data_IF_233978513147
#
_entry.id   IF_233978513147
#
_cell.length_a   1.000
_cell.length_b   1.000
_cell.length_c   1.000
_cell.angle_alpha   90.00
_cell.angle_beta   90.00
_cell.angle_gamma   90.00
#
_symmetry.space_group_name_H-M   'P 1'
#
loop_
_entity.id
_entity.type
_entity.pdbx_description
1 polymer ?
#
# COMPACT_ATOMS: atom_id res chain seq x y z
N UNK A 1 3.16 -19.99 2.18
CA UNK A 1 1.61 -19.35 2.14
C UNK A 1 1.94 -17.86 1.60
N UNK A 2 1.12 -16.82 1.34
CA UNK A 2 1.28 -15.93 0.52
C UNK A 2 0.82 -14.97 0.80
N UNK A 3 1.89 -13.86 1.39
CA UNK A 3 1.59 -12.44 2.13
C UNK A 3 0.81 -11.10 0.65
N UNK A 4 -0.40 -10.79 1.18
CA UNK A 4 -0.58 -9.65 0.02
C UNK A 4 -0.03 -7.74 0.71
N UNK A 5 0.97 -7.60 0.70
CA UNK A 5 1.21 -6.06 1.17
C UNK A 5 0.81 -4.90 0.33
N UNK A 6 -0.10 -4.16 1.00
CA UNK A 6 -0.26 -2.68 0.48
C UNK A 6 0.70 -2.06 0.77
N UNK A 7 1.30 -1.32 0.00
CA UNK A 7 2.43 -0.26 0.15
C UNK A 7 1.99 0.95 0.51
N UNK A 8 1.89 1.68 1.10
CA UNK A 8 1.43 3.24 1.50
C UNK A 8 2.66 3.67 0.85
N UNK A 9 2.46 5.26 0.72
CA UNK A 9 3.17 6.26 0.28
C UNK A 9 4.57 6.11 1.34
N UNK A 10 4.84 5.78 2.58
CA UNK A 10 5.84 5.84 3.43
C UNK A 10 6.76 4.49 2.96
N UNK A 11 6.31 3.31 2.74
CA UNK A 11 6.67 2.38 2.59
C UNK A 11 7.22 2.10 0.82
N UNK A 12 6.29 2.96 -0.05
CA UNK A 12 6.94 2.97 -1.20
C UNK A 12 8.01 3.59 -1.36
N UNK A 13 8.05 4.65 -0.23
CA UNK A 13 9.37 5.60 -1.03
C UNK A 13 10.60 5.16 -0.20
N UNK A 14 10.42 4.24 1.35
CA UNK A 14 11.31 3.42 1.77
C UNK A 14 12.01 2.32 0.55
N UNK A 15 11.06 1.54 -0.52
CA UNK A 15 11.40 0.38 -1.45
C UNK A 15 12.30 1.27 -2.79
N UNK A 16 12.25 2.81 -2.95
CA UNK A 16 12.78 3.36 -4.00
C UNK A 16 13.94 3.90 -3.19
N UNK A 17 13.92 3.88 -1.81
CA UNK A 17 15.71 3.72 -1.13
C UNK A 17 16.34 2.84 -0.82
N UNK A 18 15.57 1.87 -1.30
CA UNK A 18 16.27 0.51 -1.13
C UNK A 18 16.64 -0.38 0.19
N UNK A 19 15.57 0.02 1.40
CA UNK A 19 15.63 -0.40 2.14
C UNK A 19 15.25 -1.83 2.21
N UNK A 20 16.50 -2.73 2.87
CA UNK A 20 16.59 -4.03 2.57
C UNK A 20 15.13 -4.47 3.17
N UNK A 21 13.98 -4.11 4.08
CA UNK A 21 13.09 -4.92 4.15
C UNK A 21 12.05 -5.17 2.89
N UNK A 22 12.05 -4.01 2.43
CA UNK A 22 10.72 -4.11 1.34
C UNK A 22 11.77 -4.48 -0.09
N UNK A 23 12.82 -4.38 -0.55
CA UNK A 23 13.52 -4.84 -1.46
C UNK A 23 13.45 -6.16 -1.25
N UNK A 24 13.63 -7.01 -0.08
CA UNK A 24 13.45 -8.31 -0.31
C UNK A 24 12.10 -8.83 0.02
N UNK A 25 10.33 -7.77 0.23
CA UNK A 25 9.87 -7.74 -0.33
C UNK A 25 9.20 -8.09 -1.63
N UNK A 26 9.76 -7.36 -2.52
CA UNK A 26 9.41 -7.51 -3.65
C UNK A 26 10.24 -8.27 -4.62
N UNK A 27 11.65 -8.87 -3.89
CA UNK A 27 11.72 -10.25 -4.36
C UNK A 27 11.11 -11.51 -4.45
N UNK A 28 10.49 -11.41 -3.29
CA UNK A 28 9.50 -12.61 -2.63
C UNK A 28 7.97 -12.34 -3.74
N UNK A 29 7.82 -11.35 -4.18
CA UNK A 29 6.67 -10.63 -5.05
C UNK A 29 7.11 -11.50 -6.38
N UNK A 30 8.29 -11.60 -7.34
CA UNK A 30 8.74 -11.88 -8.19
C UNK A 30 9.39 -13.08 -8.19
N UNK A 31 9.14 -13.78 -6.91
CA UNK A 31 9.22 -15.13 -7.25
C UNK A 31 7.62 -16.17 -7.37
N UNK A 32 6.68 -14.86 -6.95
CA UNK A 32 5.46 -15.69 -6.94
C UNK A 32 5.24 -16.14 -5.60
N UNK A 33 5.80 -15.77 -4.20
CA UNK A 33 6.00 -16.57 -3.03
C UNK A 33 5.22 -15.21 -1.94
N UNK A 34 4.68 -13.85 -3.07
CA UNK A 34 3.98 -12.91 -2.39
C UNK A 34 3.07 -11.71 -3.18
N UNK A 35 2.39 -11.33 -2.93
CA UNK A 35 2.17 -9.95 -3.83
C UNK A 35 2.17 -8.76 -3.10
N UNK A 36 2.59 -7.44 -3.91
CA UNK A 36 2.37 -6.19 -3.29
C UNK A 36 1.85 -5.68 -4.08
N UNK A 37 0.81 -4.44 -3.31
CA UNK A 37 0.25 -3.38 -4.17
C UNK A 37 0.15 -2.45 -3.84
N UNK A 38 0.23 -1.51 -5.01
CA UNK A 38 1.14 -0.18 -4.76
C UNK A 38 -0.46 0.69 -5.22
N UNK A 39 -1.11 1.65 -4.38
CA UNK A 39 -2.03 2.30 -4.62
C UNK A 39 -1.48 3.31 -5.32
N UNK A 40 -2.28 4.21 -6.58
CA UNK A 40 -1.88 4.95 -7.11
C UNK A 40 -1.77 6.34 -6.49
N UNK A 41 -2.43 6.74 -5.61
CA UNK A 41 -2.51 7.79 -4.62
C UNK A 41 -1.38 7.53 -4.25
N UNK A 42 -0.84 6.53 -3.65
CA UNK A 42 0.57 6.73 -2.75
C UNK A 42 1.54 6.96 -3.89
N UNK A 43 1.78 6.60 -4.60
CA UNK A 43 2.91 6.87 -5.99
C UNK A 43 2.51 8.13 -6.16
N UNK A 44 1.52 8.80 -6.34
CA UNK A 44 1.44 10.21 -6.29
C UNK A 44 2.05 11.10 -5.26
N UNK A 45 2.05 10.62 -3.91
CA UNK A 45 2.20 11.33 -2.74
C UNK A 45 3.90 10.97 -2.93
N UNK A 46 4.34 9.83 -3.25
CA UNK A 46 5.95 9.38 -3.35
C UNK A 46 6.51 10.32 -3.94
N UNK A 47 5.93 10.80 -5.24
CA UNK A 47 6.64 11.49 -6.00
C UNK A 47 7.08 12.67 -5.57
N UNK A 48 6.60 13.44 -4.87
CA UNK A 48 6.94 14.57 -3.85
C UNK A 48 8.37 14.36 -3.30
N UNK A 49 8.46 13.50 -2.79
CA UNK A 49 9.67 13.33 -2.06
C UNK A 49 10.78 12.60 -3.10
N UNK A 50 10.52 11.60 -4.09
CA UNK A 50 11.33 11.26 -5.15
C UNK A 50 11.00 11.32 -6.23
N UNK A 51 11.69 11.86 -6.85
CA UNK A 51 11.40 12.49 -8.20
C UNK A 51 11.78 11.50 -9.48
N UNK A 52 10.71 11.19 -10.16
CA UNK A 52 10.40 9.71 -11.10
C UNK A 52 10.04 8.88 -10.60
N UNK A 53 9.33 9.00 -9.53
CA UNK A 53 8.54 7.81 -7.80
C UNK A 53 7.54 7.44 -9.08
N UNK A 54 6.79 7.69 -10.12
CA UNK A 54 5.81 7.63 -11.15
C UNK A 54 6.43 6.58 -12.51
N UNK A 55 7.31 6.63 -12.81
CA UNK A 55 7.84 6.24 -13.49
C UNK A 55 8.41 4.83 -12.93
N UNK A 56 9.32 5.18 -11.79
CA UNK A 56 9.97 3.59 -11.09
C UNK A 56 8.39 2.83 -10.86
N UNK A 57 7.53 3.28 -10.24
CA UNK A 57 6.41 2.09 -9.73
C UNK A 57 5.86 1.60 -11.09
N UNK A 58 6.10 2.04 -12.35
CA UNK A 58 5.59 2.00 -13.96
C UNK A 58 6.38 0.70 -14.11
N UNK A 59 7.47 0.90 -13.64
CA UNK A 59 8.38 -0.66 -14.13
C UNK A 59 8.44 -1.25 -13.46
N UNK A 60 8.11 -1.26 -11.88
CA UNK A 60 7.78 -2.45 -11.54
C UNK A 60 7.23 -3.84 -11.83
N UNK A 61 7.14 -4.49 -12.29
CA UNK A 61 6.91 -5.70 -12.90
C UNK A 61 6.37 -6.84 -12.20
N UNK A 62 6.51 -6.67 -10.93
CA UNK A 62 5.89 -7.74 -10.12
C UNK A 62 5.41 -7.01 -8.91
N UNK A 63 4.89 -5.73 -9.25
CA UNK A 63 4.01 -5.39 -8.22
C UNK A 63 2.72 -4.91 -8.65
N UNK A 64 1.42 -4.81 -8.25
CA UNK A 64 0.12 -4.33 -8.71
C UNK A 64 -0.48 -3.12 -8.74
N UNK A 65 -0.44 -2.08 -9.53
CA UNK A 65 -1.02 -0.53 -9.29
C UNK A 65 -2.52 -0.71 -8.94
N UNK A 66 -2.57 -0.04 -7.91
CA UNK A 66 -4.06 -0.30 -7.78
C UNK A 66 -4.51 1.10 -8.13
N UNK A 67 -5.84 1.16 -9.14
CA UNK A 67 -6.35 2.77 -9.22
C UNK A 67 -7.44 2.82 -8.21
N UNK A 68 -7.45 4.41 -7.58
CA UNK A 68 -8.12 4.88 -6.83
C UNK A 68 -10.00 5.07 -7.81
N UNK A 69 -10.45 3.85 -6.82
CA UNK A 69 -12.05 3.74 -7.77
C UNK A 69 -12.95 4.53 -7.00
N UNK A 70 -14.38 4.46 -7.21
CA UNK A 70 -15.15 5.12 -6.62
C UNK A 70 -15.72 4.14 -5.77
N UNK A 71 -15.23 2.54 -5.85
CA UNK A 71 -15.46 2.13 -4.56
C UNK A 71 -14.47 2.50 -3.76
N UNK A 72 -13.48 3.04 -3.75
CA UNK A 72 -12.47 3.29 -2.97
C UNK A 72 -12.66 4.66 -1.96
N UNK A 73 -13.05 5.31 -2.96
CA UNK A 73 -14.62 6.88 -2.45
C UNK A 73 -15.04 6.87 -1.54
N UNK A 74 -15.93 5.44 -1.85
CA UNK A 74 -17.65 5.45 -0.80
C UNK A 74 -16.82 5.02 0.80
N UNK A 75 -15.30 3.88 0.25
CA UNK A 75 -15.39 3.39 1.72
C UNK A 75 -14.45 4.45 2.53
N UNK A 76 -13.88 5.77 1.90
CA UNK A 76 -13.03 6.45 2.15
C UNK A 76 -13.73 7.53 2.86
N UNK A 77 -15.28 7.51 2.53
CA UNK A 77 -16.24 9.01 3.12
C UNK A 77 -16.78 9.43 4.14
N UNK A 78 -16.56 8.61 5.26
CA UNK A 78 -16.50 8.41 6.41
C UNK A 78 -15.21 8.72 7.21
N UNK A 79 -14.88 8.65 6.96
CA UNK A 79 -12.95 9.02 7.36
C UNK A 79 -12.71 10.61 7.00
N UNK A 80 -12.77 10.93 8.59
CA UNK A 80 -12.15 12.64 8.44
C UNK A 80 -10.99 12.87 9.39
N UNK A 81 -9.91 13.91 8.65
CA UNK A 81 -8.62 14.23 8.60
C UNK A 81 -7.86 12.91 8.19
N UNK A 82 -8.24 12.30 7.67
CA UNK A 82 -6.91 11.13 6.71
C UNK A 82 -6.78 11.54 5.42
N UNK A 83 -5.28 11.79 5.41
CA UNK A 83 -4.93 12.32 3.98
C UNK A 83 -5.11 11.04 2.81
N UNK A 84 -5.05 11.96 1.50
CA UNK A 84 -5.61 10.83 0.27
C UNK A 84 -4.73 10.11 0.12
N UNK A 85 -3.76 9.87 0.43
CA UNK A 85 -2.57 8.59 0.41
C UNK A 85 -2.80 7.59 0.82
N UNK A 86 -3.43 7.82 2.27
CA UNK A 86 -3.79 7.21 3.31
C UNK A 86 -5.25 6.49 3.20
N UNK A 87 -6.15 7.27 3.08
CA UNK A 87 -7.02 6.53 2.63
C UNK A 87 -7.52 5.80 1.46
N UNK A 88 -6.36 6.04 0.48
CA UNK A 88 -6.47 5.22 -1.00
C UNK A 88 -5.97 3.58 -0.24
N UNK A 89 -4.97 3.90 0.82
CA UNK A 89 -4.30 2.25 1.06
C UNK A 89 -5.25 1.86 1.88
N UNK A 90 -5.97 2.54 3.18
CA UNK A 90 -6.74 2.27 3.85
C UNK A 90 -8.44 1.52 3.42
N UNK A 91 -9.11 2.37 2.31
CA UNK A 91 -9.49 1.65 1.27
C UNK A 91 -9.70 -0.17 0.57
N UNK A 92 -8.15 -0.05 -0.20
CA UNK A 92 -7.80 -1.26 -0.22
C UNK A 92 -7.94 -2.47 0.65
N UNK A 93 -7.47 -2.18 1.95
CA UNK A 93 -7.70 -2.75 2.48
C UNK A 93 -9.12 -3.14 3.00
N UNK A 94 -9.52 -2.06 3.75
CA UNK A 94 -10.92 -2.37 4.19
C UNK A 94 -12.09 -3.08 3.30
N UNK A 95 -11.78 -2.65 1.83
CA UNK A 95 -12.44 -3.65 1.02
C UNK A 95 -11.96 -5.17 0.84
N UNK A 96 -10.82 -5.19 0.63
CA UNK A 96 -10.35 -6.70 0.58
C UNK A 96 -10.66 -7.21 2.07
N UNK A 97 -10.70 -6.77 2.69
CA UNK A 97 -11.54 -7.43 4.25
C UNK A 97 -12.23 -8.11 4.25
N UNK A 98 -13.56 -6.70 3.87
CA UNK A 98 -14.72 -7.69 3.90
C UNK A 98 -15.06 -8.65 2.75
N UNK A 99 -14.26 -8.63 1.70
CA UNK A 99 -14.30 -9.72 0.36
C UNK A 99 -13.96 -11.19 1.05
N UNK A 100 -12.71 -11.11 1.54
CA UNK A 100 -12.05 -12.20 2.45
C UNK A 100 -12.82 -12.88 3.42
N UNK A 101 -13.42 -13.79 2.94
CA UNK A 101 -14.17 -14.65 3.88
C UNK A 101 -13.09 -15.83 4.04
N UNK A 102 -12.08 -15.94 3.89
CA UNK A 102 -11.04 -17.22 4.19
C UNK A 102 -9.75 -16.33 4.59
N UNK A 103 -9.57 -15.98 5.03
CA UNK A 103 -7.81 -15.45 5.70
C UNK A 103 -7.16 -15.68 4.82
N UNK A 104 -7.09 -15.12 3.42
CA UNK A 104 -5.86 -14.16 2.94
C UNK A 104 -4.87 -13.37 3.31
N UNK A 105 -3.96 -13.28 4.40
CA UNK A 105 -3.55 -11.87 4.99
C UNK A 105 -3.30 -11.11 3.68
N UNK A 106 -4.04 -9.80 4.31
CA UNK A 106 -3.68 -8.96 3.78
C UNK A 106 -3.44 -7.76 4.38
N UNK A 107 -2.02 -6.91 4.77
CA UNK A 107 -1.20 -6.15 5.31
C UNK A 107 -0.84 -4.78 4.65
N UNK A 108 -1.25 -4.12 5.05
CA UNK A 108 -0.96 -2.55 4.84
C UNK A 108 0.47 -2.46 5.76
N UNK A 109 1.35 -1.60 5.03
CA UNK A 109 2.56 -1.70 5.71
C UNK A 109 2.74 -0.11 5.17
N UNK A 110 3.92 0.53 6.51
CA UNK A 110 3.69 1.77 6.67
C UNK A 110 4.42 1.97 8.05
N UNK A 111 5.21 3.83 7.57
CA UNK A 111 6.63 3.60 8.44
C UNK A 111 5.87 4.66 9.69
N UNK A 112 4.92 4.98 9.31
CA UNK A 112 3.96 5.90 9.99
C UNK A 112 2.64 5.45 10.59
N UNK A 113 2.78 4.30 11.72
CA UNK A 113 0.66 3.42 11.32
C UNK A 113 0.11 4.80 12.13
N UNK A 114 0.19 5.36 12.69
CA UNK A 114 -0.39 6.78 13.51
C UNK A 114 -1.25 7.35 12.52
N UNK A 115 -0.77 7.65 10.82
CA UNK A 115 -1.64 8.27 10.29
C UNK A 115 -3.18 7.88 10.00
N UNK A 116 -3.07 5.90 10.49
CA UNK A 116 -4.66 5.61 10.17
C UNK A 116 -5.49 5.66 11.18
N UNK A 117 -5.08 6.43 12.25
CA UNK A 117 -6.11 6.53 13.23
C UNK A 117 -7.11 6.94 13.05
N UNK A 118 -8.69 6.26 13.26
CA UNK A 118 -9.74 6.57 13.11
C UNK A 118 -10.04 5.74 11.74
N UNK A 119 -9.74 5.12 10.79
CA UNK A 119 -9.97 3.76 9.54
C UNK A 119 -10.06 2.97 9.51
N UNK A 120 -9.95 2.38 11.21
CA UNK A 120 -10.21 1.01 11.08
C UNK A 120 -9.48 0.20 10.86
N UNK A 121 -8.04 0.34 10.19
CA UNK A 121 -7.12 -0.49 9.36
C UNK A 121 -6.05 -0.26 10.72
N UNK A 122 -5.21 -1.66 11.02
CA UNK A 122 -4.12 -1.30 11.84
C UNK A 122 -3.16 -1.84 10.77
N UNK A 123 -1.97 -0.81 10.27
CA UNK A 123 -1.20 -1.31 9.49
C UNK A 123 0.12 -1.42 10.08
N UNK A 124 1.21 -2.10 9.71
CA UNK A 124 2.55 -2.68 10.44
C UNK A 124 3.83 -2.18 9.93
N UNK A 125 4.33 -1.66 10.65
CA UNK A 125 5.78 -1.31 10.74
C UNK A 125 6.79 -2.23 10.60
N UNK A 126 7.15 -2.88 9.82
CA UNK A 126 8.53 -3.66 9.48
C UNK A 126 9.94 -3.11 10.01
N UNK A 127 10.35 -1.73 10.45
CA UNK A 127 11.32 -1.71 10.83
C UNK A 127 11.28 -1.11 12.01
#
# INVERSE_FOLDING_TARGET
MNLTAVLDHTALTALFRADPFFTGLYIEASRGTGRVLIPSLSVLAAERKIADAGKHAASLRFAENVPFTAAHAAEAMDWKNIDWPVAHAAAIAAIAWQALKAGQPLTVLSLEPGLYAGTGITPLNPT
#
